data_IF_712548620285
#
_entry.id   IF_712548620285
#
_cell.length_a   1.000
_cell.length_b   1.000
_cell.length_c   1.000
_cell.angle_alpha   90.00
_cell.angle_beta   90.00
_cell.angle_gamma   90.00
#
_symmetry.space_group_name_H-M   'P 1'
#
loop_
_entity.id
_entity.type
_entity.pdbx_description
1 polymer ?
#
# COMPACT_ATOMS: atom_id res chain seq x y z
N UNK A 1 22.93 -2.39 -9.80
CA UNK A 1 22.33 -3.06 -8.94
C UNK A 1 21.43 -4.04 -9.66
N UNK A 2 21.65 -5.08 -8.99
CA UNK A 2 20.78 -6.67 -9.67
C UNK A 2 19.34 -6.24 -9.81
N UNK A 3 18.49 -6.93 -11.00
CA UNK A 3 17.45 -6.51 -11.42
C UNK A 3 16.33 -7.43 -10.88
N UNK A 4 16.74 -8.28 -9.89
CA UNK A 4 15.87 -9.27 -9.00
C UNK A 4 15.72 -8.46 -8.00
N UNK A 5 16.99 -7.53 -7.34
CA UNK A 5 16.46 -7.07 -6.06
C UNK A 5 15.55 -5.65 -6.34
N UNK A 6 15.46 -5.45 -7.48
CA UNK A 6 14.23 -4.48 -7.79
C UNK A 6 12.68 -4.89 -8.14
N UNK A 7 13.15 -6.30 -8.18
CA UNK A 7 12.00 -7.08 -8.97
C UNK A 7 11.09 -7.63 -7.26
N UNK A 8 11.70 -7.65 -6.05
CA UNK A 8 12.00 -7.92 -4.71
C UNK A 8 10.82 -6.98 -4.02
N UNK A 9 11.85 -5.35 -4.12
CA UNK A 9 11.21 -4.57 -3.59
C UNK A 9 9.93 -4.07 -4.13
N UNK A 10 9.49 -3.57 -5.85
CA UNK A 10 8.65 -3.78 -6.03
C UNK A 10 7.23 -4.78 -5.85
N UNK A 11 7.37 -6.52 -5.74
CA UNK A 11 6.86 -7.55 -4.96
C UNK A 11 6.69 -6.84 -3.41
N UNK A 12 7.16 -6.70 -2.59
CA UNK A 12 7.27 -6.38 -1.23
C UNK A 12 6.54 -4.85 -0.97
N UNK A 13 6.92 -3.74 -2.11
CA UNK A 13 5.99 -2.74 -1.44
C UNK A 13 4.70 -2.84 -1.95
N UNK A 14 4.49 -3.30 -3.42
CA UNK A 14 3.09 -3.51 -3.93
C UNK A 14 2.07 -4.47 -3.28
N UNK A 15 3.16 -5.73 -2.62
CA UNK A 15 2.10 -6.18 -1.30
C UNK A 15 1.47 -5.58 -0.15
N UNK A 16 2.82 -4.62 0.31
CA UNK A 16 2.38 -3.87 1.61
C UNK A 16 1.30 -2.90 1.02
N UNK A 17 1.25 -2.66 -0.05
CA UNK A 17 0.20 -1.21 -0.75
C UNK A 17 -1.65 -2.13 -0.79
N UNK A 18 -1.18 -3.62 -1.40
CA UNK A 18 -2.48 -3.52 -1.37
C UNK A 18 -3.21 -4.65 -0.14
N UNK A 19 -2.36 -4.92 1.05
CA UNK A 19 -2.74 -5.18 2.28
C UNK A 19 -3.31 -3.76 2.72
N UNK A 20 -2.92 -2.82 2.68
CA UNK A 20 -2.96 -1.59 3.58
C UNK A 20 -4.63 -1.06 2.84
N UNK A 21 -4.77 -1.07 1.26
CA UNK A 21 -5.98 -1.16 0.81
C UNK A 21 -6.82 -2.01 1.16
N UNK A 22 -6.65 -2.77 1.12
CA UNK A 22 -7.54 -4.23 2.26
C UNK A 22 -7.67 -3.62 3.57
N UNK A 23 -7.33 -3.10 4.44
CA UNK A 23 -7.54 -2.81 5.59
C UNK A 23 -8.34 -1.48 5.65
N UNK A 24 -7.75 -0.47 4.78
CA UNK A 24 -8.81 0.76 4.55
C UNK A 24 -10.20 0.63 4.17
N UNK A 25 -9.93 -0.27 3.17
CA UNK A 25 -11.83 -0.66 2.82
C UNK A 25 -12.13 -1.35 3.96
N UNK A 26 -11.65 -1.95 4.39
CA UNK A 26 -12.22 -2.93 5.90
C UNK A 26 -12.80 -1.74 7.15
N UNK A 27 -11.92 -0.92 7.16
CA UNK A 27 -12.41 0.29 8.11
C UNK A 27 -13.47 0.93 7.51
N UNK A 28 -13.44 1.65 6.10
CA UNK A 28 -14.60 2.11 6.08
C UNK A 28 -15.82 1.39 5.77
N UNK A 29 -16.08 -0.18 5.96
CA UNK A 29 -17.00 -0.55 6.10
C UNK A 29 -17.59 -0.63 8.00
N UNK A 30 -16.73 -0.24 8.66
CA UNK A 30 -16.70 -0.72 10.06
C UNK A 30 -18.21 0.30 10.63
N UNK A 31 -19.12 -0.25 11.32
CA UNK A 31 -20.00 1.01 12.01
C UNK A 31 -19.53 1.72 13.24
N UNK A 32 -17.67 1.01 13.50
CA UNK A 32 -16.74 1.63 14.42
C UNK A 32 -16.47 2.60 13.97
N UNK A 33 -16.59 3.67 12.94
CA UNK A 33 -16.22 4.54 11.84
C UNK A 33 -17.28 5.18 12.03
N UNK A 34 -17.57 6.17 12.70
CA UNK A 34 -18.65 6.98 13.34
C UNK A 34 -18.48 8.74 13.13
N UNK A 35 -17.27 8.74 12.67
CA UNK A 35 -16.86 10.32 12.30
C UNK A 35 -16.22 10.42 10.97
N UNK A 36 -17.35 11.98 10.29
CA UNK A 36 -17.37 12.27 8.85
C UNK A 36 -16.03 12.41 8.63
N UNK A 37 -15.37 12.96 9.12
CA UNK A 37 -13.83 13.54 8.86
C UNK A 37 -13.00 12.73 8.25
N UNK A 38 -13.18 11.10 9.27
CA UNK A 38 -12.59 9.96 9.11
C UNK A 38 -12.44 9.14 8.26
N UNK A 39 -14.09 9.21 7.89
CA UNK A 39 -14.87 8.19 6.71
C UNK A 39 -13.77 8.80 5.49
N UNK A 40 -14.47 10.46 5.09
CA UNK A 40 -13.70 11.02 4.39
C UNK A 40 -12.14 11.02 3.82
N UNK A 41 -11.31 11.16 5.00
CA UNK A 41 -9.96 10.50 4.85
C UNK A 41 -9.76 9.56 4.77
N UNK A 42 -10.37 8.18 4.89
CA UNK A 42 -10.44 6.97 4.56
C UNK A 42 -10.80 6.80 3.41
N UNK A 43 -11.76 7.42 2.76
CA UNK A 43 -12.11 7.94 1.56
C UNK A 43 -11.27 7.91 0.25
N UNK A 44 -10.31 9.29 0.78
CA UNK A 44 -9.28 9.74 -0.07
C UNK A 44 -8.08 8.71 -0.25
N UNK A 45 -7.82 7.84 0.84
CA UNK A 45 -6.69 6.70 1.13
C UNK A 45 -6.93 5.73 0.31
N UNK A 46 -8.15 5.60 0.32
CA UNK A 46 -9.20 4.06 -0.79
C UNK A 46 -8.51 4.48 -2.33
N UNK A 47 -9.16 5.52 -2.70
CA UNK A 47 -8.96 6.03 -3.94
C UNK A 47 -7.36 6.46 -4.31
N UNK A 48 -6.36 7.18 -3.60
CA UNK A 48 -5.01 7.06 -4.02
C UNK A 48 -4.08 5.45 -4.04
N UNK A 49 -4.68 4.84 -2.85
CA UNK A 49 -3.87 3.20 -2.96
C UNK A 49 -4.57 2.53 -4.08
N UNK A 50 -5.67 2.89 -4.42
CA UNK A 50 -6.19 1.83 -5.76
C UNK A 50 -5.42 2.46 -6.72
N UNK A 51 -5.26 3.73 -7.16
CA UNK A 51 -4.80 4.51 -8.59
C UNK A 51 -3.56 3.33 -8.33
N UNK A 52 -2.81 3.73 -7.04
CA UNK A 52 -1.30 3.19 -6.83
C UNK A 52 -1.13 1.58 -7.95
N UNK A 53 -2.42 0.95 -6.90
CA UNK A 53 -2.21 -0.54 -7.36
C UNK A 53 -2.55 -0.61 -8.82
N UNK A 54 -3.52 0.34 -9.51
CA UNK A 54 -3.67 0.24 -11.01
C UNK A 54 -2.22 0.24 -11.86
N UNK A 55 -1.77 1.40 -10.95
CA UNK A 55 -0.32 1.49 -11.92
C UNK A 55 0.74 0.23 -11.88
N UNK A 56 0.78 -0.34 -10.81
CA UNK A 56 1.31 -1.29 -10.21
C UNK A 56 1.23 -2.76 -11.26
N UNK A 57 0.11 -3.09 -11.26
CA UNK A 57 -1.00 -4.09 -12.34
C UNK A 57 -0.24 -3.43 -13.94
N UNK A 58 0.01 -2.50 -14.12
CA UNK A 58 0.45 -1.88 -15.49
C UNK A 58 1.94 -2.05 -16.06
N UNK A 59 2.44 -2.63 -14.76
CA UNK A 59 4.31 -3.13 -14.60
C UNK A 59 4.54 -4.07 -14.94
N UNK A 60 4.21 -4.64 -16.14
CA UNK A 60 4.50 -6.19 -17.11
C UNK A 60 5.97 -6.77 -16.83
N UNK A 61 6.94 -5.72 -16.34
CA UNK A 61 8.37 -6.44 -17.04
C UNK A 61 8.59 -7.11 -15.17
N UNK A 62 7.59 -6.47 -14.42
CA UNK A 62 8.09 -6.32 -13.12
C UNK A 62 6.97 -6.92 -12.57
N UNK A 63 5.99 -7.06 -12.67
CA UNK A 63 4.46 -7.62 -12.30
C UNK A 63 3.76 -8.68 -12.92
N UNK A 64 4.50 -9.80 -12.82
CA UNK A 64 4.38 -11.15 -13.52
C UNK A 64 3.20 -12.09 -12.80
N UNK A 65 2.98 -13.26 -13.66
CA UNK A 65 1.91 -14.41 -12.89
C UNK A 65 2.93 -14.89 -11.75
N UNK A 66 4.45 -14.94 -11.78
CA UNK A 66 5.22 -15.55 -10.75
C UNK A 66 4.84 -15.08 -9.29
N UNK A 67 5.17 -13.09 -9.74
CA UNK A 67 4.89 -12.20 -8.76
C UNK A 67 3.85 -11.90 -8.44
N UNK A 68 3.16 -12.00 -8.92
CA UNK A 68 1.07 -11.74 -8.49
C UNK A 68 1.55 -13.29 -7.64
N UNK A 69 1.68 -14.47 -7.69
CA UNK A 69 1.39 -15.23 -7.00
C UNK A 69 2.09 -15.36 -5.23
N UNK A 70 3.16 -14.57 -5.25
CA UNK A 70 3.88 -14.13 -4.45
C UNK A 70 3.41 -12.74 -3.37
N UNK A 71 2.71 -11.93 -3.90
CA UNK A 71 2.09 -10.86 -3.71
C UNK A 71 1.08 -11.61 -2.86
N UNK A 72 0.36 -12.37 -3.58
CA UNK A 72 -1.34 -13.06 -3.15
C UNK A 72 -1.22 -13.86 -1.51
N UNK A 73 0.09 -14.42 -1.61
CA UNK A 73 0.80 -15.16 -0.36
C UNK A 73 0.89 -13.97 0.36
N UNK A 74 1.98 -12.93 0.23
CA UNK A 74 1.98 -12.07 1.28
C UNK A 74 0.89 -11.38 1.99
N UNK A 75 -0.04 -11.03 0.97
CA UNK A 75 -1.36 -10.52 1.81
C UNK A 75 -2.38 -11.35 2.74
N UNK A 76 -1.96 -12.80 2.34
CA UNK A 76 -3.29 -13.12 2.80
C UNK A 76 -2.53 -14.02 4.05
N UNK A 77 -0.96 -13.92 4.62
CA UNK A 77 -0.66 -13.94 5.60
C UNK A 77 -0.46 -12.43 5.93
N UNK A 78 -0.99 -11.38 5.64
CA UNK A 78 -1.55 -10.33 6.43
C UNK A 78 -2.89 -10.25 6.79
N UNK A 79 -3.65 -10.89 5.82
CA UNK A 79 -5.31 -11.39 6.29
C UNK A 79 -5.42 -11.35 8.08
N UNK A 80 -4.81 -11.99 8.37
CA UNK A 80 -5.01 -12.19 9.73
C UNK A 80 -5.27 -11.36 10.82
N UNK A 81 -4.49 -10.65 10.66
CA UNK A 81 -4.29 -9.32 11.30
C UNK A 81 -5.10 -8.19 11.14
N UNK A 82 -6.25 -8.30 10.29
CA UNK A 82 -7.23 -7.25 9.82
C UNK A 82 -8.40 -7.58 10.78
N UNK A 83 -9.19 -9.33 10.54
CA UNK A 83 -10.03 -9.59 11.25
C UNK A 83 -10.16 -9.50 12.62
N UNK A 84 -8.61 -9.51 13.34
CA UNK A 84 -8.41 -9.38 15.05
C UNK A 84 -8.69 -8.05 15.19
N UNK A 85 -7.96 -6.44 14.92
CA UNK A 85 -8.51 -4.95 14.43
C UNK A 85 -9.76 -5.10 14.49
N UNK A 86 -10.70 -5.63 13.76
CA UNK A 86 -12.56 -5.35 13.93
C UNK A 86 -12.92 -6.03 15.27
N UNK A 87 -12.53 -6.82 15.22
CA UNK A 87 -12.76 -7.67 16.70
C UNK A 87 -12.84 -7.33 18.57
N UNK A 88 -11.87 -6.45 18.22
CA UNK A 88 -11.41 -5.92 19.74
C UNK A 88 -12.29 -4.97 19.84
N UNK A 89 -13.22 -5.31 21.03
CA UNK A 89 -14.04 -3.96 22.09
C UNK A 89 -13.11 -2.86 22.41
N UNK A 90 -12.61 -1.89 21.68
CA UNK A 90 -11.92 -0.79 22.35
C UNK A 90 -12.77 0.44 22.14
N UNK A 91 -12.26 1.35 23.70
CA UNK A 91 -13.01 2.66 23.62
C UNK A 91 -12.53 3.63 22.56
N UNK A 92 -11.15 3.97 22.02
CA UNK A 92 -10.91 4.56 20.77
C UNK A 92 -10.46 4.04 19.58
N UNK A 93 -11.41 3.38 18.85
CA UNK A 93 -11.27 2.41 17.47
C UNK A 93 -10.60 3.67 16.51
N UNK A 94 -11.06 4.66 16.56
CA UNK A 94 -11.10 5.83 15.20
C UNK A 94 -9.16 6.37 15.20
N UNK A 95 -8.92 6.36 16.18
CA UNK A 95 -7.73 7.57 16.52
C UNK A 95 -6.95 6.41 16.40
N UNK A 96 -7.01 5.31 16.67
CA UNK A 96 -6.09 4.02 16.56
C UNK A 96 -5.59 3.68 14.91
N UNK A 97 -6.90 3.51 14.55
CA UNK A 97 -6.70 2.87 12.90
C UNK A 97 -5.92 4.47 12.22
N UNK A 98 -6.45 5.52 12.38
CA UNK A 98 -5.72 6.60 11.61
C UNK A 98 -4.28 6.64 11.73
N UNK A 99 -4.18 6.35 13.27
CA UNK A 99 -2.71 6.44 13.55
C UNK A 99 -1.75 5.35 12.75
N UNK A 100 -2.69 3.88 12.51
CA UNK A 100 -1.97 2.67 12.08
C UNK A 100 -2.09 3.04 10.26
N UNK A 101 -2.88 3.44 9.87
CA UNK A 101 -3.04 3.93 8.72
C UNK A 101 -2.15 4.99 8.51
N UNK A 102 -1.71 5.96 9.20
CA UNK A 102 -0.47 6.63 8.82
C UNK A 102 0.60 6.26 8.96
N UNK A 103 0.61 5.41 9.56
CA UNK A 103 1.75 4.69 9.56
C UNK A 103 2.28 3.52 8.32
N UNK A 104 1.42 3.04 8.24
CA UNK A 104 1.50 1.85 6.61
C UNK A 104 1.76 3.41 5.98
N UNK A 105 1.09 4.69 5.70
CA UNK A 105 1.04 5.36 4.63
C UNK A 105 2.58 5.90 4.84
N UNK A 106 3.48 6.11 5.79
CA UNK A 106 4.79 6.40 5.38
C UNK A 106 5.40 5.09 5.62
N UNK A 107 5.41 3.91 5.82
CA UNK A 107 6.17 2.88 5.28
C UNK A 107 5.92 2.61 3.81
N UNK A 108 4.78 2.82 3.32
CA UNK A 108 4.80 3.18 1.63
C UNK A 108 5.28 4.12 0.57
N UNK A 109 5.16 5.22 1.71
CA UNK A 109 6.32 6.48 0.72
C UNK A 109 7.57 6.04 1.25
N UNK A 110 8.12 5.49 1.91
CA UNK A 110 9.11 5.27 2.48
C UNK A 110 9.62 3.92 1.50
N UNK A 111 8.93 3.34 0.99
CA UNK A 111 9.30 2.49 0.39
C UNK A 111 9.31 3.01 -1.55
N UNK A 112 8.35 3.79 -1.84
CA UNK A 112 8.97 4.28 -2.88
C UNK A 112 10.04 5.25 -2.95
N UNK A 113 10.56 5.84 -2.22
CA UNK A 113 11.91 6.32 -2.13
C UNK A 113 12.42 5.19 -2.27
N UNK A 114 12.75 4.60 -1.96
CA UNK A 114 13.78 3.29 -1.62
C UNK A 114 13.55 3.15 -3.17
N UNK A 115 12.72 2.59 -3.67
CA UNK A 115 12.61 1.95 -4.94
C UNK A 115 12.90 2.89 -6.11
N UNK A 116 12.50 4.01 -5.71
CA UNK A 116 13.14 5.08 -6.84
C UNK A 116 14.63 5.73 -6.93
N UNK A 117 15.08 5.59 -6.09
CA UNK A 117 16.40 5.46 -5.31
C UNK A 117 17.31 4.30 -6.33
N UNK A 118 17.06 3.26 -5.55
CA UNK A 118 17.48 1.99 -6.11
C UNK A 118 17.12 2.11 -7.86
N UNK A 119 15.93 2.18 -8.32
CA UNK A 119 15.88 2.23 -9.83
C UNK A 119 16.89 3.31 -10.58
N UNK A 120 17.11 4.56 -10.22
CA UNK A 120 18.00 5.59 -10.48
C UNK A 120 19.49 5.10 -10.42
N UNK A 121 19.54 3.99 -9.72
CA UNK A 121 21.01 3.57 -9.27
C UNK A 121 21.51 2.55 -10.44
N UNK A 122 20.43 1.23 -10.61
CA UNK A 122 19.95 0.38 -12.16
C UNK A 122 20.15 1.11 -13.42
N UNK A 123 19.17 2.45 -13.53
CA UNK A 123 19.04 2.89 -14.63
C UNK A 123 17.57 2.06 -15.52
N UNK A 124 17.19 2.08 -14.47
CA UNK A 124 15.27 1.48 -14.80
C UNK A 124 14.71 2.56 -14.58
N UNK A 125 14.52 3.44 -16.20
CA UNK A 125 13.87 4.61 -16.50
C UNK A 125 12.36 4.59 -15.70
N UNK A 126 11.86 3.64 -16.12
CA UNK A 126 10.33 2.76 -16.20
C UNK A 126 10.16 3.17 -14.35
N UNK A 127 11.08 1.84 -13.90
CA UNK A 127 10.48 2.19 -12.94
C UNK A 127 11.12 3.63 -11.73
N UNK A 128 11.90 4.07 -12.35
CA UNK A 128 11.91 5.92 -12.16
C UNK A 128 10.95 6.75 -12.04
N UNK A 129 10.29 6.68 -13.12
CA UNK A 129 8.93 7.53 -13.21
C UNK A 129 7.63 6.84 -12.48
N UNK A 130 7.54 5.69 -12.80
CA UNK A 130 6.12 5.02 -11.70
C UNK A 130 6.55 5.89 -10.56
N UNK A 131 7.53 5.41 -9.54
CA UNK A 131 7.35 5.45 -8.71
C UNK A 131 7.78 7.02 -8.12
N UNK A 132 8.49 8.11 -9.50
CA UNK A 132 7.85 9.83 -8.53
C UNK A 132 6.52 9.84 -8.84
N UNK A 133 5.38 9.38 -10.03
CA UNK A 133 4.38 9.81 -9.98
C UNK A 133 3.50 9.07 -8.62
N UNK A 134 3.99 8.30 -8.52
CA UNK A 134 3.23 7.63 -7.13
C UNK A 134 3.48 8.37 -5.56
N UNK A 135 4.32 8.33 -5.67
CA UNK A 135 4.97 9.76 -4.73
C UNK A 135 4.34 10.78 -4.68
N UNK A 136 3.98 12.03 -5.72
CA UNK A 136 3.61 12.90 -6.14
C UNK A 136 1.64 12.72 -5.79
N UNK A 137 1.52 11.57 -6.14
CA UNK A 137 -0.31 11.68 -6.06
C UNK A 137 -0.44 11.09 -4.13
N UNK A 138 0.49 11.15 -3.25
CA UNK A 138 0.26 10.99 -2.21
C UNK A 138 0.26 12.42 -1.39
N UNK A 139 0.86 13.42 -1.96
CA UNK A 139 1.18 14.55 -1.49
C UNK A 139 -0.28 15.61 -2.21
N UNK A 140 -1.03 15.46 -3.06
CA UNK A 140 -1.62 16.43 -3.63
C UNK A 140 -3.37 16.06 -3.24
#
# INVERSE_FOLDING_TARGET
>A
MKTEKLQDYTTDLYALTKHTLSVVKTQKTSSKVNNSKAVDLLHDIDVALTEQINEFDKMEDFVNDSTLATIKEKVAGFSGSIAGFLNTQREDPVSKMLRDDYTALGMIASGYTMLHTAALGAGEDKLVDFTKSSLTTIAA
#
